data_IF_259443547977
#
_entry.id   IF_259443547977
#
_cell.length_a   1.000
_cell.length_b   1.000
_cell.length_c   1.000
_cell.angle_alpha   90.00
_cell.angle_beta   90.00
_cell.angle_gamma   90.00
#
_symmetry.space_group_name_H-M   'P 1'
#
loop_
_entity.id
_entity.type
_entity.pdbx_description
1 polymer ?
#
# COMPACT_ATOMS: atom_id res chain seq x y z
N UNK A 1 0.35 16.24 0.88
CA UNK A 1 1.62 15.37 0.08
C UNK A 1 2.36 15.63 0.90
N UNK A 2 3.27 14.16 1.06
CA UNK A 2 4.19 13.91 1.22
C UNK A 2 5.41 13.85 0.55
N UNK A 3 6.70 14.36 0.89
CA UNK A 3 7.62 14.67 -0.14
C UNK A 3 9.41 13.63 0.23
N UNK A 4 9.45 12.24 -0.73
CA UNK A 4 10.75 12.22 0.06
C UNK A 4 11.98 12.57 -1.28
N UNK A 5 12.92 13.45 -0.83
CA UNK A 5 13.99 13.45 -1.51
C UNK A 5 15.21 12.44 -1.30
N UNK A 6 15.79 11.97 -2.69
CA UNK A 6 16.65 10.94 -2.42
C UNK A 6 17.77 11.52 -3.32
N UNK A 7 18.97 11.58 -2.99
CA UNK A 7 20.28 11.93 -3.89
C UNK A 7 21.12 11.41 -4.22
N UNK A 8 21.89 11.46 -5.54
CA UNK A 8 22.25 9.85 -6.25
C UNK A 8 23.38 10.54 -7.12
N UNK A 9 24.40 9.46 -7.54
CA UNK A 9 25.42 10.06 -8.48
C UNK A 9 25.05 9.32 -10.05
N UNK A 10 25.10 9.63 -10.84
CA UNK A 10 25.34 8.94 -12.66
C UNK A 10 26.38 7.93 -12.56
N UNK A 11 26.62 6.93 -12.77
CA UNK A 11 27.72 5.97 -13.27
C UNK A 11 28.02 6.20 -14.26
N UNK A 12 27.38 6.53 -15.39
CA UNK A 12 27.77 6.53 -17.19
C UNK A 12 27.23 4.78 -17.29
N UNK A 13 27.19 3.52 -16.77
CA UNK A 13 26.98 2.78 -17.30
C UNK A 13 24.85 2.97 -16.82
N UNK A 14 24.45 3.45 -17.33
CA UNK A 14 22.85 3.90 -16.89
C UNK A 14 22.04 3.27 -15.63
N UNK A 15 23.00 3.50 -14.73
CA UNK A 15 23.15 2.90 -12.95
C UNK A 15 22.84 4.59 -12.52
N UNK A 16 22.00 4.75 -11.28
CA UNK A 16 22.08 5.59 -10.41
C UNK A 16 21.79 5.11 -9.04
N UNK A 17 23.24 5.55 -8.19
CA UNK A 17 23.80 5.36 -7.00
C UNK A 17 23.41 6.46 -6.46
N UNK A 18 22.67 5.83 -5.09
CA UNK A 18 22.48 6.83 -3.99
C UNK A 18 22.94 6.84 -2.91
N UNK A 19 22.41 7.69 -1.93
CA UNK A 19 23.31 7.65 -0.76
C UNK A 19 22.96 6.23 0.38
N UNK A 20 22.07 6.30 -0.09
CA UNK A 20 21.58 4.69 0.36
C UNK A 20 22.07 3.43 -0.41
N UNK A 21 22.42 2.17 0.34
CA UNK A 21 23.14 0.99 -0.24
C UNK A 21 21.92 0.52 -1.76
N UNK A 22 20.76 1.46 -1.73
CA UNK A 22 20.42 1.25 -3.14
C UNK A 22 20.85 1.75 -4.84
N UNK A 23 20.79 0.68 -5.61
CA UNK A 23 21.11 1.35 -6.54
C UNK A 23 19.68 1.19 -7.76
N UNK A 24 19.39 2.23 -8.27
CA UNK A 24 18.23 1.90 -9.29
C UNK A 24 18.59 2.19 -10.78
N UNK A 25 18.67 1.20 -11.58
CA UNK A 25 19.04 0.94 -12.87
C UNK A 25 17.72 2.11 -13.92
N UNK A 26 18.58 2.60 -15.02
CA UNK A 26 17.90 3.15 -15.92
C UNK A 26 16.65 2.62 -16.37
N UNK A 27 16.62 1.44 -16.64
CA UNK A 27 15.41 0.57 -17.02
C UNK A 27 14.26 0.42 -16.31
N UNK A 28 14.34 0.55 -14.93
CA UNK A 28 13.76 0.76 -13.93
C UNK A 28 12.64 1.78 -13.93
N UNK A 29 13.11 3.04 -14.29
CA UNK A 29 12.71 4.40 -14.38
C UNK A 29 12.15 4.81 -15.48
N UNK A 30 12.56 4.27 -16.62
CA UNK A 30 11.91 4.60 -18.24
C UNK A 30 12.44 3.14 -19.11
N UNK A 31 11.34 3.11 -20.33
CA UNK A 31 11.38 2.26 -21.40
C UNK A 31 12.55 3.15 -22.41
N UNK A 32 12.63 4.00 -22.47
CA UNK A 32 13.83 4.71 -22.97
C UNK A 32 15.23 4.49 -22.98
N UNK A 33 16.10 4.80 -24.01
CA UNK A 33 17.52 4.73 -23.80
C UNK A 33 17.90 5.81 -22.45
N UNK A 34 18.75 5.56 -21.76
CA UNK A 34 19.21 7.27 -20.80
C UNK A 34 20.18 7.62 -21.75
N UNK A 35 19.69 8.78 -21.07
CA UNK A 35 20.60 10.34 -22.04
C UNK A 35 21.98 10.28 -21.63
N UNK A 36 22.37 11.07 -22.53
CA UNK A 36 24.05 11.00 -22.38
C UNK A 36 24.08 12.50 -21.21
N UNK A 37 24.31 11.40 -19.86
CA UNK A 37 24.90 12.73 -18.93
C UNK A 37 26.23 12.13 -18.18
N UNK A 38 27.20 13.16 -17.88
CA UNK A 38 28.39 12.81 -17.79
C UNK A 38 28.56 12.16 -16.44
N UNK A 39 29.51 11.65 -16.15
CA UNK A 39 30.05 10.59 -15.40
C UNK A 39 29.86 11.77 -13.86
N UNK A 40 29.61 11.18 -13.07
CA UNK A 40 29.32 12.50 -11.71
C UNK A 40 28.19 13.50 -11.53
N UNK A 41 27.19 13.36 -12.68
CA UNK A 41 25.95 14.06 -12.68
C UNK A 41 25.44 13.82 -11.01
N UNK A 42 25.08 15.07 -10.75
CA UNK A 42 24.27 14.94 -9.65
C UNK A 42 22.50 14.53 -10.15
N UNK A 43 22.11 13.67 -9.75
CA UNK A 43 20.81 13.14 -9.66
C UNK A 43 19.63 13.18 -8.38
N UNK A 44 18.83 13.87 -8.69
CA UNK A 44 17.36 13.95 -7.69
C UNK A 44 16.64 13.29 -8.24
N UNK A 45 16.43 12.35 -7.51
CA UNK A 45 14.86 11.68 -7.47
C UNK A 45 14.00 12.31 -6.80
N UNK A 46 12.27 12.47 -6.65
CA UNK A 46 11.70 12.96 -6.12
C UNK A 46 10.43 11.66 -5.72
N UNK A 47 9.70 11.44 -4.79
CA UNK A 47 8.57 10.75 -4.45
C UNK A 47 7.59 11.34 -3.91
N UNK A 48 6.76 11.59 -4.76
CA UNK A 48 5.50 12.45 -3.87
C UNK A 48 4.24 11.75 -4.11
N UNK A 49 3.46 11.52 -2.55
CA UNK A 49 2.08 10.73 -2.59
C UNK A 49 1.64 11.88 -1.75
N UNK A 50 0.15 11.25 -2.22
CA UNK A 50 -0.83 11.97 -1.12
C UNK A 50 -0.82 11.48 0.30
N UNK A 51 -0.86 11.93 1.21
CA UNK A 51 -0.89 11.03 2.67
C UNK A 51 -1.95 10.46 3.06
N UNK A 52 -3.18 11.37 2.50
CA UNK A 52 -4.68 10.86 2.57
C UNK A 52 -4.71 9.30 1.88
N UNK A 53 -3.88 9.28 0.83
CA UNK A 53 -3.89 7.87 -0.32
C UNK A 53 -3.72 6.87 0.19
N UNK A 54 -2.91 7.19 1.33
CA UNK A 54 -1.73 5.99 1.66
C UNK A 54 -2.20 5.89 3.39
N UNK A 55 -3.26 6.65 3.74
CA UNK A 55 -4.02 6.30 5.19
C UNK A 55 -5.42 6.18 4.90
N UNK A 56 -6.35 6.31 4.53
CA UNK A 56 -7.92 6.35 3.64
C UNK A 56 -7.64 5.45 2.43
N UNK A 57 -6.72 5.04 1.47
CA UNK A 57 -7.11 4.70 0.36
C UNK A 57 -7.60 5.86 -0.55
N UNK A 58 -7.59 4.95 -1.87
CA UNK A 58 -8.14 5.90 -2.55
C UNK A 58 -10.06 5.37 -3.02
N UNK A 59 -10.47 6.63 -3.25
CA UNK A 59 -12.06 6.04 -3.88
C UNK A 59 -12.95 5.14 -3.08
N UNK A 60 -12.51 5.34 -1.67
CA UNK A 60 -13.42 4.71 -0.85
C UNK A 60 -12.86 3.25 0.37
N UNK A 61 -11.75 2.75 -0.68
CA UNK A 61 -10.63 1.38 -0.95
C UNK A 61 -10.35 1.79 1.06
N UNK A 62 -10.84 1.05 1.69
CA UNK A 62 -10.07 0.86 3.24
C UNK A 62 -8.93 -0.29 3.65
N UNK A 63 -9.57 -1.12 2.91
CA UNK A 63 -8.47 -2.43 2.99
C UNK A 63 -8.05 -3.50 1.37
N UNK A 64 -6.88 -3.52 1.58
CA UNK A 64 -6.32 -5.11 0.36
C UNK A 64 -5.83 -6.01 1.30
N UNK A 65 -6.13 -6.90 0.81
CA UNK A 65 -5.66 -8.33 1.33
C UNK A 65 -5.24 -9.50 -0.22
N UNK A 66 -4.44 -10.15 0.29
CA UNK A 66 -4.66 -11.21 -0.69
C UNK A 66 -5.32 -12.73 -0.16
N UNK A 67 -5.76 -12.60 0.94
CA UNK A 67 -6.63 -13.66 1.43
C UNK A 67 -8.34 -13.03 1.27
N UNK A 68 -9.08 -14.21 0.50
CA UNK A 68 -10.51 -13.57 0.54
C UNK A 68 -11.03 -13.82 1.61
N UNK A 69 -11.01 -14.85 2.25
CA UNK A 69 -11.45 -15.24 3.75
C UNK A 69 -11.33 -13.51 4.67
N UNK A 70 -10.18 -12.76 4.60
CA UNK A 70 -9.79 -12.12 5.29
C UNK A 70 -10.98 -10.51 5.01
N UNK A 71 -11.22 -10.63 3.60
CA UNK A 71 -12.22 -9.79 3.28
C UNK A 71 -13.26 -9.94 3.29
N UNK A 72 -13.98 -11.18 3.00
CA UNK A 72 -14.89 -11.59 3.70
C UNK A 72 -15.70 -11.11 4.94
N UNK A 73 -14.84 -11.56 5.65
CA UNK A 73 -14.80 -11.00 7.18
C UNK A 73 -14.81 -9.73 7.29
N UNK A 74 -13.87 -9.06 6.87
CA UNK A 74 -14.00 -7.79 7.41
C UNK A 74 -15.15 -6.82 6.66
N UNK A 75 -15.81 -7.22 5.54
CA UNK A 75 -17.23 -6.79 4.82
C UNK A 75 -18.48 -6.94 5.66
N UNK A 76 -18.57 -8.50 5.95
CA UNK A 76 -19.47 -8.98 6.49
C UNK A 76 -19.21 -8.10 8.04
N UNK A 77 -18.60 -7.71 8.52
CA UNK A 77 -18.36 -6.84 9.95
C UNK A 77 -19.07 -5.62 9.50
N UNK A 78 -18.02 -5.13 8.88
CA UNK A 78 -18.71 -3.27 8.30
C UNK A 78 -20.01 -3.33 8.14
N UNK A 79 -20.53 -4.67 7.93
CA UNK A 79 -22.33 -4.70 7.42
C UNK A 79 -22.95 -4.71 8.39
N UNK A 80 -22.23 -5.39 9.32
CA UNK A 80 -23.39 -5.73 11.08
C UNK A 80 -23.07 -4.15 11.48
N UNK A 81 -22.25 -3.33 11.44
CA UNK A 81 -22.07 -2.12 12.20
C UNK A 81 -23.00 -0.83 10.75
N UNK A 82 -24.03 -1.40 10.06
CA UNK A 82 -24.55 -1.01 8.99
C UNK A 82 -23.84 0.13 7.95
N UNK A 83 -22.58 -0.30 8.05
CA UNK A 83 -21.21 0.51 6.70
C UNK A 83 -21.62 -0.65 5.23
N UNK A 84 -21.85 0.87 4.72
CA UNK A 84 -22.43 -0.09 3.19
C UNK A 84 -20.98 -0.52 2.89
N UNK A 85 -20.53 -2.01 2.15
CA UNK A 85 -19.44 -1.95 1.88
C UNK A 85 -19.61 -2.90 0.67
N UNK A 86 -18.54 -3.05 -0.25
CA UNK A 86 -18.07 -4.28 -1.11
C UNK A 86 -16.76 -4.66 -1.18
N UNK A 87 -16.64 -6.24 -1.66
CA UNK A 87 -15.19 -6.77 -1.89
C UNK A 87 -15.05 -6.54 -3.80
N UNK A 88 -14.06 -5.86 -3.99
CA UNK A 88 -13.60 -6.05 -5.28
C UNK A 88 -12.48 -7.01 -5.22
N UNK A 89 -12.13 -7.55 -6.27
CA UNK A 89 -10.85 -8.15 -6.78
C UNK A 89 -10.15 -7.98 -8.21
N UNK A 90 -9.20 -7.70 -7.77
CA UNK A 90 -8.20 -7.17 -9.03
C UNK A 90 -7.15 -8.08 -9.36
N UNK A 91 -6.42 -8.11 -10.33
CA UNK A 91 -5.13 -8.53 -11.16
C UNK A 91 -4.33 -7.87 -10.40
N UNK A 92 -3.43 -8.58 -10.04
CA UNK A 92 -1.98 -8.01 -9.97
C UNK A 92 -1.11 -8.80 -10.44
N UNK A 93 -0.19 -8.74 -11.50
CA UNK A 93 0.40 -9.97 -11.95
C UNK A 93 0.54 -11.39 -11.77
N UNK A 94 0.51 -12.02 -11.37
CA UNK A 94 0.24 -13.46 -11.00
C UNK A 94 -0.96 -13.38 -10.05
N UNK A 95 -1.53 -12.67 -9.25
CA UNK A 95 -1.46 -12.17 -8.30
C UNK A 95 -3.17 -11.82 -8.11
N UNK A 96 -4.01 -12.33 -7.24
CA UNK A 96 -5.46 -12.10 -6.72
C UNK A 96 -5.05 -10.90 -5.59
N UNK A 97 -5.60 -9.37 -5.33
CA UNK A 97 -5.84 -8.87 -4.54
C UNK A 97 -7.16 -8.38 -4.34
N UNK A 98 -8.24 -8.76 -3.13
CA UNK A 98 -8.95 -8.62 -2.96
C UNK A 98 -9.16 -6.91 -2.30
N UNK A 99 -9.96 -6.42 -2.57
CA UNK A 99 -10.32 -4.67 -2.01
C UNK A 99 -11.47 -4.83 -1.09
N UNK A 100 -11.47 -4.23 0.23
CA UNK A 100 -12.77 -4.01 0.62
C UNK A 100 -13.04 -2.27 0.18
N UNK A 101 -14.49 -2.22 -0.46
CA UNK A 101 -14.64 -0.47 -0.36
C UNK A 101 -15.64 0.15 -0.01
N UNK A 102 -15.55 0.70 0.53
CA UNK A 102 -17.02 1.44 0.96
C UNK A 102 -17.85 2.59 0.18
N UNK A 103 -19.13 1.82 0.04
CA UNK A 103 -19.88 2.87 -0.81
C UNK A 103 -20.25 4.21 -0.68
N UNK A 104 -20.15 4.61 0.72
CA UNK A 104 -20.33 5.92 1.07
C UNK A 104 -19.46 6.61 1.82
N UNK A 105 -18.85 8.07 1.21
CA UNK A 105 -17.33 8.36 1.43
C UNK A 105 -17.79 8.82 3.06
N UNK A 106 -18.69 9.61 3.36
CA UNK A 106 -19.30 9.84 4.75
C UNK A 106 -18.45 8.67 5.96
N UNK A 107 -18.50 7.38 5.72
CA UNK A 107 -18.66 6.33 6.90
C UNK A 107 -17.36 5.68 6.23
N UNK A 108 -16.45 5.78 5.49
CA UNK A 108 -14.92 6.13 5.27
C UNK A 108 -13.99 6.29 6.48
N UNK A 109 -13.84 6.76 7.07
CA UNK A 109 -13.01 7.22 8.14
C UNK A 109 -13.82 5.77 9.08
N UNK A 110 -15.27 5.72 9.76
CA UNK A 110 -15.55 5.16 10.72
C UNK A 110 -14.67 3.96 10.43
N UNK A 111 -15.15 2.90 8.87
CA UNK A 111 -14.60 1.98 8.80
C UNK A 111 -13.39 1.23 8.91
N UNK A 112 -12.51 2.51 8.96
CA UNK A 112 -10.97 2.50 9.02
C UNK A 112 -11.01 2.32 10.25
N UNK A 113 -11.28 3.16 11.14
CA UNK A 113 -11.32 3.40 12.57
C UNK A 113 -11.37 1.88 13.28
N UNK A 114 -12.48 1.51 12.56
CA UNK A 114 -13.44 0.03 13.03
C UNK A 114 -12.29 -1.08 12.43
N UNK A 115 -11.48 -0.93 11.38
CA UNK A 115 -11.16 -2.26 11.00
C UNK A 115 -9.50 -2.03 11.80
N UNK A 116 -8.45 -0.84 11.74
CA UNK A 116 -7.76 -1.14 12.16
C UNK A 116 -6.98 0.12 13.35
N UNK A 117 -7.77 1.31 13.50
CA UNK A 117 -6.99 2.85 14.46
C UNK A 117 -7.92 2.85 15.58
N UNK A 118 -9.19 1.91 15.45
CA UNK A 118 -10.01 2.36 16.88
C UNK A 118 -9.88 1.51 17.89
N UNK A 119 -10.07 1.82 18.98
CA UNK A 119 -9.71 0.50 20.15
C UNK A 119 -11.40 -0.35 20.26
N UNK A 120 -12.00 -0.23 19.74
CA UNK A 120 -13.55 -1.00 19.78
C UNK A 120 -13.53 -1.77 18.60
N UNK A 121 -12.82 -1.91 17.75
CA UNK A 121 -12.62 -2.16 16.04
C UNK A 121 -12.20 -3.70 16.10
N UNK A 122 -11.77 -4.15 15.08
CA UNK A 122 -11.66 -5.48 14.85
C UNK A 122 -9.58 -5.64 15.10
N UNK A 123 -9.04 -3.96 15.16
CA UNK A 123 -7.71 -3.95 14.94
C UNK A 123 -6.81 -4.49 14.52
N UNK A 124 -7.35 -4.75 13.32
CA UNK A 124 -6.40 -5.83 12.18
C UNK A 124 -5.19 -4.45 11.67
N UNK A 125 -3.78 -5.54 11.56
CA UNK A 125 -3.32 -4.68 10.84
C UNK A 125 -3.08 -5.19 9.32
N UNK A 126 -3.17 -4.14 8.57
CA UNK A 126 -2.82 -4.32 6.84
C UNK A 126 -2.04 -5.60 6.47
N UNK A 127 -2.10 -6.06 5.90
CA UNK A 127 -1.13 -7.20 5.07
C UNK A 127 -0.09 -6.34 4.55
N UNK A 128 0.09 -5.65 4.27
CA UNK A 128 1.69 -4.81 3.98
C UNK A 128 2.52 -4.16 5.20
N UNK A 129 1.66 -4.48 6.48
CA UNK A 129 2.22 -4.25 7.78
C UNK A 129 3.48 -5.38 8.21
N UNK A 130 3.39 -6.70 6.96
CA UNK A 130 3.98 -7.72 7.47
C UNK A 130 4.95 -8.28 6.18
N UNK A 131 6.03 -8.96 6.02
CA UNK A 131 6.94 -9.13 5.36
C UNK A 131 6.38 -10.30 4.43
N UNK A 132 6.42 -10.30 3.09
CA UNK A 132 6.37 -10.94 1.75
C UNK A 132 5.86 -12.54 2.21
N UNK A 133 5.05 -13.00 2.27
CA UNK A 133 5.03 -14.42 2.69
C UNK A 133 4.04 -14.68 4.05
N UNK A 134 4.35 -13.93 4.41
CA UNK A 134 3.83 -14.42 5.91
C UNK A 134 2.25 -13.74 6.39
N UNK A 135 1.69 -14.99 7.22
CA UNK A 135 0.32 -14.80 7.26
C UNK A 135 -0.10 -13.34 8.66
N UNK A 136 -1.48 -12.76 7.84
CA UNK A 136 -1.58 -11.54 8.70
C UNK A 136 -1.69 -12.47 10.37
N UNK A 137 -0.82 -12.19 11.06
CA UNK A 137 -0.76 -12.71 12.82
C UNK A 137 -2.15 -11.93 13.30
N UNK A 138 -2.22 -10.42 13.15
CA UNK A 138 -3.05 -9.58 13.65
C UNK A 138 -4.75 -10.55 13.68
N UNK A 139 -4.88 -10.79 11.90
CA UNK A 139 -6.08 -11.44 11.91
C UNK A 139 -6.46 -13.06 12.32
N UNK A 140 -5.43 -13.71 12.35
CA UNK A 140 -5.24 -14.61 13.34
C UNK A 140 -5.30 -14.78 14.41
N UNK A 141 -4.50 -13.56 15.48
CA UNK A 141 -5.18 -13.62 16.95
C UNK A 141 -6.17 -13.10 17.29
N UNK A 142 -6.74 -12.57 16.46
CA UNK A 142 -8.32 -12.10 16.07
C UNK A 142 -9.15 -12.95 16.09
N UNK A 143 -8.94 -13.71 15.13
CA UNK A 143 -10.09 -15.17 15.13
C UNK A 143 -9.94 -16.17 16.30
N UNK A 144 -8.46 -15.85 16.96
CA UNK A 144 -8.46 -16.78 18.27
C UNK A 144 -9.05 -15.87 19.77
N UNK A 145 -9.64 -15.07 19.54
CA UNK A 145 -10.18 -13.94 20.34
C UNK A 145 -8.71 -13.45 21.21
N UNK A 146 -7.92 -13.21 20.64
CA UNK A 146 -6.77 -12.45 21.52
C UNK A 146 -6.79 -11.36 21.36
#
# INVERSE_FOLDING_TARGET
MKLIKIKGIYSGLGKIVFDTTKIIEWKELSEEKPPELPFGSSIELTISFEENDFLSGRSGIVWATYDLRQSEIIQNTLVAQQISSEVKKIGFEEQEIFLVRISNEADVNDAIDFIWRGNTGLRLKPDWSYPDSETNKSFELWLNGQ
#
